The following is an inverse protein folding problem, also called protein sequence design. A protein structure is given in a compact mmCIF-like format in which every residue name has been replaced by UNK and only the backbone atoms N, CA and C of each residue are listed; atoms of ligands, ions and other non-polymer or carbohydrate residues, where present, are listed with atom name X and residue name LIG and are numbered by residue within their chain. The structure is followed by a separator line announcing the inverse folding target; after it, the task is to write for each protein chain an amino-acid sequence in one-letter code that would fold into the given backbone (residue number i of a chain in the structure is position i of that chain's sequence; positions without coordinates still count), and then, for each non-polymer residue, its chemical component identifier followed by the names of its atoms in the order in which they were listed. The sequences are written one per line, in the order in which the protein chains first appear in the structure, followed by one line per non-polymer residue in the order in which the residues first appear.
data_IF_794237349514
#
_entry.id   IF_794237349514
#
_cell.length_a   1.000
_cell.length_b   1.000
_cell.length_c   1.000
_cell.angle_alpha   90.00
_cell.angle_beta   90.00
_cell.angle_gamma   90.00
#
_symmetry.space_group_name_H-M   'P 1'
#
loop_
_entity.id
_entity.type
_entity.pdbx_description
1 polymer ?
#
# COMPACT_ATOMS: atom_id res chain seq x y z
N UNK A 1 -30.49 -5.34 7.81
CA UNK A 1 -29.24 -5.10 8.76
C UNK A 1 -28.94 -5.94 9.76
N UNK A 2 -27.82 -5.47 9.62
CA UNK A 2 -27.26 -6.74 11.07
C UNK A 2 -27.53 -6.03 12.14
N UNK A 3 -27.76 -6.32 13.35
CA UNK A 3 -28.24 -5.74 14.87
C UNK A 3 -26.33 -6.04 15.51
N UNK A 4 -25.98 -4.47 15.66
CA UNK A 4 -24.67 -4.23 16.11
C UNK A 4 -24.69 -5.03 17.99
N UNK A 5 -23.41 -5.70 17.95
CA UNK A 5 -23.26 -7.19 19.17
C UNK A 5 -22.95 -5.86 20.33
N UNK A 6 -23.82 -6.18 21.63
CA UNK A 6 -23.54 -5.56 22.70
C UNK A 6 -22.21 -6.56 23.53
N UNK A 7 -22.49 -6.16 24.79
CA UNK A 7 -21.60 -6.38 26.16
C UNK A 7 -22.28 -7.84 26.16
N UNK A 8 -23.39 -8.10 26.20
CA UNK A 8 -24.25 -9.10 26.50
C UNK A 8 -24.49 -10.29 25.54
N UNK A 9 -23.61 -9.76 24.15
CA UNK A 9 -23.30 -10.45 23.20
C UNK A 9 -21.96 -11.46 23.22
N UNK A 10 -21.13 -11.34 24.05
CA UNK A 10 -19.77 -11.64 24.44
C UNK A 10 -19.64 -12.58 24.69
N UNK A 11 -18.77 -13.60 24.00
CA UNK A 11 -18.93 -15.30 24.40
C UNK A 11 -17.79 -15.39 25.41
N UNK A 12 -17.59 -16.54 26.08
CA UNK A 12 -16.36 -17.25 26.36
C UNK A 12 -15.25 -17.24 25.85
N UNK A 13 -15.22 -17.51 24.38
CA UNK A 13 -14.24 -17.15 23.46
C UNK A 13 -13.72 -15.82 22.97
N UNK A 14 -14.84 -15.04 22.71
CA UNK A 14 -14.00 -13.86 23.02
C UNK A 14 -13.35 -13.19 24.41
N UNK A 15 -13.97 -13.58 25.55
CA UNK A 15 -13.04 -12.94 26.74
C UNK A 15 -11.97 -13.62 26.67
N UNK A 16 -11.76 -14.75 26.53
CA UNK A 16 -10.04 -15.20 26.12
C UNK A 16 -9.18 -14.62 25.16
N UNK A 17 -10.17 -14.24 24.12
CA UNK A 17 -9.08 -13.63 23.09
C UNK A 17 -8.81 -12.46 23.77
N UNK A 18 -10.00 -11.78 24.61
CA UNK A 18 -9.50 -9.98 25.24
C UNK A 18 -8.93 -10.08 26.11
N UNK A 19 -8.47 -11.35 27.07
CA UNK A 19 -7.45 -11.15 27.85
C UNK A 19 -6.17 -11.90 27.50
N UNK A 20 -6.12 -12.62 26.40
CA UNK A 20 -5.11 -12.67 25.53
C UNK A 20 -4.28 -11.04 25.20
N UNK A 21 -5.11 -10.34 24.67
CA UNK A 21 -5.16 -9.13 24.24
C UNK A 21 -4.55 -7.71 25.22
N UNK A 22 -5.38 -7.97 26.01
CA UNK A 22 -5.00 -7.17 27.49
C UNK A 22 -3.98 -7.25 27.86
N UNK A 23 -3.23 -8.54 28.38
CA UNK A 23 -2.07 -9.13 28.83
C UNK A 23 -0.32 -8.25 28.03
N UNK A 24 -0.85 -8.24 26.55
CA UNK A 24 0.14 -8.12 25.38
C UNK A 24 0.14 -6.71 25.72
N UNK A 25 -0.78 -6.05 25.33
CA UNK A 25 -0.94 -4.72 24.91
C UNK A 25 -1.01 -3.33 26.77
N UNK A 26 -0.89 -4.24 27.84
CA UNK A 26 -0.94 -3.60 29.29
C UNK A 26 -2.41 -2.88 29.15
N UNK A 27 -3.31 -3.34 28.39
CA UNK A 27 -4.69 -2.30 28.67
C UNK A 27 -5.82 -3.73 29.62
N UNK A 28 -6.62 -2.79 30.34
CA UNK A 28 -7.67 -3.87 31.00
C UNK A 28 -8.42 -4.09 30.06
N UNK A 29 -9.18 -5.90 30.13
CA UNK A 29 -10.43 -6.17 29.80
C UNK A 29 -10.98 -5.88 29.37
N UNK A 30 -12.02 -4.78 30.00
CA UNK A 30 -12.64 -3.76 29.79
C UNK A 30 -12.47 -2.72 28.65
N UNK A 31 -11.42 -2.37 28.91
CA UNK A 31 -10.76 -1.16 27.71
C UNK A 31 -10.67 -2.27 26.32
N UNK A 32 -10.35 -3.19 26.37
CA UNK A 32 -10.10 -4.37 24.98
C UNK A 32 -11.57 -4.83 24.19
N UNK A 33 -12.17 -5.04 25.00
CA UNK A 33 -13.95 -5.00 25.11
C UNK A 33 -14.59 -3.62 24.25
N UNK A 34 -14.13 -2.75 25.25
CA UNK A 34 -14.85 -1.27 24.26
C UNK A 34 -14.44 -1.14 23.25
N UNK A 35 -13.13 -0.77 23.17
CA UNK A 35 -12.73 -0.78 21.96
C UNK A 35 -12.86 -1.95 20.73
N UNK A 36 -13.20 -3.09 20.87
CA UNK A 36 -13.35 -3.89 19.88
C UNK A 36 -15.08 -3.67 19.65
N UNK A 37 -15.81 -3.48 20.19
CA UNK A 37 -17.12 -3.06 20.29
C UNK A 37 -17.67 -1.56 19.19
N UNK A 38 -16.22 -0.71 19.74
CA UNK A 38 -16.52 0.58 19.36
C UNK A 38 -15.85 0.74 17.81
N UNK A 39 -15.00 -0.59 17.86
CA UNK A 39 -14.08 -0.44 16.46
C UNK A 39 -15.28 -0.29 14.96
N UNK A 40 -15.15 0.21 13.50
CA UNK A 40 -16.40 0.97 13.27
C UNK A 40 -16.80 -1.04 12.62
N UNK A 41 -16.29 -2.11 12.23
CA UNK A 41 -16.41 -3.24 11.11
C UNK A 41 -15.88 -4.49 12.95
N UNK A 42 -16.02 -3.91 13.98
CA UNK A 42 -15.75 -4.62 14.84
C UNK A 42 -16.53 -5.70 15.47
N UNK A 43 -17.87 -4.74 15.88
CA UNK A 43 -19.29 -6.31 15.99
C UNK A 43 -19.16 -7.40 14.92
N UNK A 44 -19.37 -6.70 13.97
CA UNK A 44 -19.93 -7.96 12.78
C UNK A 44 -18.23 -8.58 12.75
N UNK A 45 -17.64 -8.56 12.87
CA UNK A 45 -15.48 -9.41 12.89
C UNK A 45 -15.74 -10.56 14.01
N UNK A 46 -16.19 -9.88 15.34
CA UNK A 46 -16.31 -10.42 16.55
C UNK A 46 -17.65 -11.90 15.94
N UNK A 47 -19.05 -11.69 15.30
CA UNK A 47 -19.70 -12.66 15.50
C UNK A 47 -19.53 -13.55 14.21
N UNK A 48 -18.56 -12.92 12.99
CA UNK A 48 -18.39 -13.76 12.32
C UNK A 48 -17.08 -14.77 12.30
N UNK A 49 -16.38 -14.55 13.69
CA UNK A 49 -15.22 -15.31 13.88
C UNK A 49 -15.75 -16.72 14.64
N UNK A 50 -17.39 -16.60 15.63
CA UNK A 50 -17.86 -17.25 16.24
C UNK A 50 -18.46 -18.39 15.14
N UNK A 51 -18.93 -17.97 13.97
CA UNK A 51 -19.74 -18.59 12.70
C UNK A 51 -19.29 -19.24 12.13
N UNK A 52 -17.85 -18.64 12.10
CA UNK A 52 -16.83 -19.46 10.97
C UNK A 52 -15.42 -20.58 11.47
N UNK A 53 -15.87 -21.35 10.94
CA UNK A 53 -14.61 -22.39 10.47
C UNK A 53 -13.00 -21.85 10.65
N UNK A 54 -12.89 -21.02 9.51
CA UNK A 54 -11.82 -20.00 9.32
C UNK A 54 -11.89 -18.80 9.13
N UNK A 55 -11.53 -18.18 10.20
CA UNK A 55 -11.84 -16.58 10.71
C UNK A 55 -10.04 -16.19 10.64
N UNK A 56 -10.16 -15.27 10.83
CA UNK A 56 -8.38 -14.35 11.32
C UNK A 56 -9.76 -12.82 11.62
N UNK A 57 -9.05 -12.45 13.07
CA UNK A 57 -8.99 -11.31 13.84
C UNK A 57 -7.85 -10.77 14.15
N UNK A 58 -7.95 -9.11 13.75
CA UNK A 58 -6.79 -8.41 14.03
C UNK A 58 -6.93 -7.34 14.85
N UNK A 59 -5.94 -7.45 16.36
CA UNK A 59 -6.27 -6.20 17.10
C UNK A 59 -4.86 -4.67 16.70
N UNK A 60 -5.24 -3.75 16.34
CA UNK A 60 -3.91 -2.67 16.25
C UNK A 60 -3.88 -1.76 17.30
N UNK A 61 -3.13 -2.11 17.91
CA UNK A 61 -2.51 -1.12 19.21
C UNK A 61 -1.79 -0.02 18.12
N UNK A 62 -2.19 1.19 18.17
CA UNK A 62 -1.60 2.46 17.56
C UNK A 62 -2.02 3.82 17.70
N UNK A 63 -1.54 4.73 17.61
CA UNK A 63 -2.01 6.14 17.62
C UNK A 63 -3.37 6.67 16.84
N UNK A 64 -4.13 7.27 17.33
CA UNK A 64 -4.76 7.13 16.08
C UNK A 64 -3.99 8.53 15.30
N UNK A 65 -4.66 8.52 13.81
CA UNK A 65 -4.53 9.51 13.12
C UNK A 65 -5.69 11.09 13.54
N UNK A 66 -4.80 12.20 13.55
CA UNK A 66 -5.45 13.25 14.18
C UNK A 66 -6.74 13.33 13.03
N UNK A 67 -7.80 13.33 13.66
CA UNK A 67 -8.97 14.25 12.63
C UNK A 67 -9.00 15.34 12.37
N UNK A 68 -8.36 15.50 11.44
CA UNK A 68 -7.97 16.97 11.12
C UNK A 68 -8.02 18.46 11.93
N UNK A 69 -7.39 18.66 12.57
CA UNK A 69 -6.89 19.99 13.34
C UNK A 69 -5.41 19.89 13.19
N UNK A 70 -4.90 20.68 12.44
CA UNK A 70 -3.65 21.07 12.82
C UNK A 70 -3.15 21.94 13.80
N UNK A 71 -3.40 21.27 14.88
CA UNK A 71 -2.65 21.87 15.55
C UNK A 71 -1.37 21.67 16.04
N UNK A 72 -0.51 22.61 15.50
CA UNK A 72 1.25 22.86 15.89
C UNK A 72 1.61 22.52 17.46
N UNK A 73 0.70 22.11 17.93
CA UNK A 73 1.31 21.97 19.70
C UNK A 73 1.47 20.49 20.15
N UNK A 74 2.20 19.95 20.09
CA UNK A 74 2.70 18.45 20.94
C UNK A 74 1.60 17.66 21.67
N UNK A 75 0.31 17.57 21.24
CA UNK A 75 -0.04 16.55 22.14
C UNK A 75 -0.14 15.01 22.04
N UNK A 76 0.88 14.39 22.67
CA UNK A 76 0.89 13.42 22.19
C UNK A 76 -0.61 12.42 22.16
N UNK A 77 -0.61 11.71 20.77
CA UNK A 77 -1.90 11.47 20.72
C UNK A 77 -2.24 10.10 21.08
N UNK A 78 -3.33 9.67 21.66
CA UNK A 78 -3.35 8.52 22.92
C UNK A 78 -3.02 7.04 21.49
N UNK A 79 -2.61 5.90 22.07
CA UNK A 79 -2.74 4.98 21.43
C UNK A 79 -4.20 4.37 21.68
N UNK A 80 -4.69 3.68 20.39
CA UNK A 80 -5.98 3.19 20.50
C UNK A 80 -6.01 1.96 20.38
N UNK A 81 -6.59 1.01 20.67
CA UNK A 81 -6.76 -0.20 19.87
C UNK A 81 -8.04 -0.33 19.09
N UNK A 82 -7.59 -1.34 17.58
CA UNK A 82 -8.71 -1.24 16.79
C UNK A 82 -8.77 -2.11 16.66
N UNK A 83 -9.70 -2.97 16.21
CA UNK A 83 -10.07 -4.58 15.63
C UNK A 83 -10.59 -3.86 14.37
N UNK A 84 -10.16 -4.88 13.63
CA UNK A 84 -10.58 -4.45 12.22
C UNK A 84 -9.77 -5.53 11.23
N UNK A 85 -10.25 -5.98 10.12
CA UNK A 85 -10.19 -6.95 9.02
C UNK A 85 -8.63 -6.89 8.13
N UNK A 86 -8.57 -5.54 8.24
CA UNK A 86 -7.24 -5.06 7.95
C UNK A 86 -7.37 -3.80 6.27
N UNK A 87 -8.34 -4.20 5.62
CA UNK A 87 -8.90 -3.68 3.93
C UNK A 87 -9.40 -2.34 4.37
N UNK A 88 -9.21 -1.43 5.30
CA UNK A 88 -10.17 0.21 4.96
C UNK A 88 -9.27 0.76 5.78
N UNK A 89 -8.32 0.37 6.94
CA UNK A 89 -8.11 1.09 7.42
C UNK A 89 -6.25 1.63 7.50
N UNK A 90 -5.48 2.49 7.80
CA UNK A 90 -3.94 2.69 7.61
C UNK A 90 -3.86 1.83 8.96
N UNK A 91 -3.07 0.96 8.79
CA UNK A 91 -2.39 0.28 10.02
C UNK A 91 -0.95 0.45 10.44
N UNK A 92 -0.25 0.79 11.79
CA UNK A 92 0.26 0.96 11.58
C UNK A 92 0.98 0.23 13.45
N UNK A 93 2.01 0.03 14.30
CA UNK A 93 2.27 0.00 15.34
C UNK A 93 2.37 -2.16 15.22
N UNK A 94 1.42 -2.32 16.98
CA UNK A 94 1.51 -3.37 17.12
C UNK A 94 0.44 -3.97 16.32
N UNK A 95 0.61 -5.29 15.85
CA UNK A 95 -0.83 -6.32 15.64
C UNK A 95 -0.82 -7.16 16.49
N UNK A 96 -1.91 -7.51 16.87
CA UNK A 96 -1.68 -9.24 17.27
C UNK A 96 -3.43 -9.91 16.57
N UNK A 97 -2.99 -11.19 16.22
CA UNK A 97 -3.96 -11.67 14.79
C UNK A 97 -3.65 -12.84 15.62
N UNK A 98 -5.28 -13.52 15.50
CA UNK A 98 -6.17 -14.30 15.86
C UNK A 98 -6.47 -15.30 14.97
N UNK A 99 -6.27 -16.47 14.44
CA UNK A 99 -6.72 -17.80 13.59
C UNK A 99 -7.04 -18.71 14.25
N UNK A 100 -8.38 -18.79 13.40
CA UNK A 100 -9.40 -19.95 13.65
C UNK A 100 -9.24 -20.93 12.29
N UNK A 101 -8.52 -22.15 12.31
CA UNK A 101 -8.82 -22.58 11.23
C UNK A 101 -9.35 -24.25 11.17
N UNK A 102 -10.33 -24.94 10.51
CA UNK A 102 -10.69 -26.28 10.10
C UNK A 102 -9.37 -27.51 10.39
N UNK A 103 -8.43 -27.11 10.09
CA UNK A 103 -7.22 -27.82 9.91
C UNK A 103 -6.40 -28.13 10.96
N UNK A 104 -6.78 -27.21 12.13
CA UNK A 104 -6.66 -27.20 13.38
C UNK A 104 -6.95 -27.06 14.83
N UNK A 105 -7.19 -27.65 15.83
CA UNK A 105 -8.04 -27.53 16.63
C UNK A 105 -8.07 -26.69 17.58
N UNK A 106 -6.96 -25.70 17.56
CA UNK A 106 -6.12 -24.94 18.25
C UNK A 106 -6.38 -23.27 17.83
N UNK A 107 -7.11 -22.41 18.22
CA UNK A 107 -6.41 -20.99 18.27
C UNK A 107 -5.22 -20.44 17.98
N UNK A 108 -5.05 -20.51 17.03
CA UNK A 108 -3.51 -19.83 16.81
C UNK A 108 -3.53 -18.36 17.18
N UNK A 109 -3.03 -17.81 18.04
CA UNK A 109 -2.40 -16.33 18.18
C UNK A 109 -0.94 -16.13 17.88
N UNK A 110 -0.27 -14.74 17.28
CA UNK A 110 0.54 -14.39 17.58
C UNK A 110 0.84 -12.67 17.52
N UNK A 111 1.94 -12.06 17.40
CA UNK A 111 2.20 -10.69 17.28
C UNK A 111 3.26 -10.36 15.95
N UNK A 112 2.66 -9.12 15.71
CA UNK A 112 3.46 -8.52 14.59
C UNK A 112 3.56 -7.29 14.35
N UNK A 113 5.01 -6.90 14.02
CA UNK A 113 4.57 -5.11 14.11
C UNK A 113 4.74 -4.55 12.23
N UNK A 114 3.22 -3.84 12.39
CA UNK A 114 3.31 -3.44 11.35
C UNK A 114 3.54 -2.09 11.40
N UNK A 115 4.90 -2.06 10.58
CA UNK A 115 5.82 -0.98 10.08
C UNK A 115 5.20 -0.60 8.76
N UNK A 116 4.29 0.78 9.52
CA UNK A 116 3.87 1.41 8.37
C UNK A 116 4.48 2.65 8.23
N UNK A 117 5.70 3.65 8.04
CA UNK A 117 6.23 4.24 8.46
C UNK A 117 7.28 4.64 7.15
N UNK A 118 8.20 6.09 7.31
CA UNK A 118 9.03 5.93 5.83
C UNK A 118 10.25 5.12 6.10
N UNK A 119 9.92 4.23 7.54
CA UNK A 119 11.14 2.50 7.54
C UNK A 119 10.84 1.78 6.97
N UNK A 120 9.63 1.51 6.45
CA UNK A 120 8.81 0.31 6.54
C UNK A 120 7.51 -0.03 6.18
N UNK A 121 6.91 -0.63 5.08
CA UNK A 121 5.80 -1.27 4.90
C UNK A 121 5.23 -2.67 5.26
N UNK A 122 3.99 -3.12 5.34
CA UNK A 122 3.50 -4.50 5.10
C UNK A 122 4.01 -5.49 5.00
N UNK A 123 4.19 -4.96 3.56
CA UNK A 123 4.85 -6.03 2.77
C UNK A 123 6.62 -6.00 2.93
N UNK A 124 7.01 -5.35 3.61
CA UNK A 124 8.54 -5.33 4.25
C UNK A 124 8.48 -6.50 5.62
N UNK A 125 7.22 -6.01 5.88
CA UNK A 125 7.58 -7.47 7.34
C UNK A 125 6.81 -8.83 6.86
N UNK A 126 6.02 -8.80 5.93
CA UNK A 126 6.02 -10.37 5.09
C UNK A 126 7.01 -10.78 4.47
N UNK A 127 7.88 -10.22 3.79
CA UNK A 127 8.97 -10.55 3.20
C UNK A 127 10.25 -10.61 4.09
N UNK A 128 10.55 -9.70 5.25
CA UNK A 128 11.24 -10.28 6.23
C UNK A 128 10.68 -11.69 6.75
N UNK A 129 9.79 -11.92 7.46
CA UNK A 129 8.83 -13.44 8.20
C UNK A 129 9.07 -14.57 6.73
N UNK A 130 8.93 -14.11 5.79
CA UNK A 130 9.36 -15.19 4.76
C UNK A 130 10.53 -15.30 4.68
N UNK A 131 11.37 -14.72 4.62
CA UNK A 131 12.93 -15.12 4.22
C UNK A 131 13.67 -15.24 5.54
N UNK A 132 13.11 -14.78 6.76
CA UNK A 132 14.49 -15.03 7.48
C UNK A 132 13.62 -16.09 8.66
N UNK A 133 12.43 -16.42 8.92
CA UNK A 133 11.45 -17.80 9.84
C UNK A 133 10.71 -18.66 8.87
N UNK A 134 10.12 -18.14 7.71
CA UNK A 134 9.80 -19.33 7.05
C UNK A 134 10.35 -20.14 6.03
N UNK A 135 11.38 -19.67 5.47
CA UNK A 135 12.15 -19.91 4.29
C UNK A 135 13.12 -21.36 5.22
N UNK A 136 13.88 -20.24 5.97
CA UNK A 136 14.91 -21.61 7.05
C UNK A 136 14.43 -22.64 7.66
N UNK A 137 13.12 -22.36 8.30
CA UNK A 137 12.23 -23.73 8.76
C UNK A 137 11.42 -24.48 7.61
N UNK A 138 11.43 -24.17 6.12
CA UNK A 138 10.79 -24.82 5.25
C UNK A 138 12.38 -25.38 4.44
N UNK A 139 13.33 -25.37 5.19
CA UNK A 139 14.72 -25.82 4.22
C UNK A 139 15.48 -26.83 5.13
N UNK A 140 15.24 -26.90 6.18
CA UNK A 140 15.41 -27.66 7.62
C UNK A 140 14.46 -29.12 7.82
N UNK A 141 13.11 -28.64 7.88
CA UNK A 141 12.25 -29.73 7.80
C UNK A 141 12.81 -31.10 6.43
N UNK A 142 12.91 -32.15 7.19
CA UNK A 142 13.04 -33.24 6.19
C UNK A 142 11.64 -34.07 5.82
N UNK A 143 10.71 -33.72 6.90
CA UNK A 143 9.84 -34.80 7.34
C UNK A 143 8.18 -34.63 6.15
N UNK A 144 8.34 -33.74 5.02
CA UNK A 144 7.86 -33.69 4.27
C UNK A 144 6.57 -34.27 3.27
N UNK A 145 6.92 -35.67 3.64
CA UNK A 145 5.98 -36.88 3.21
C UNK A 145 6.59 -38.21 2.97
N UNK A 146 6.39 -39.57 2.71
CA UNK A 146 7.26 -40.53 3.20
C UNK A 146 7.21 -41.33 1.80
N UNK A 147 7.44 -40.05 0.42
CA UNK A 147 8.03 -40.50 -0.76
C UNK A 147 8.99 -39.88 -0.82
N UNK A 148 10.21 -40.07 -0.87
CA UNK A 148 11.52 -38.97 -1.22
C UNK A 148 11.56 -37.93 -2.19
N UNK A 149 11.62 -38.88 -3.46
CA UNK A 149 11.78 -37.98 -4.69
C UNK A 149 10.94 -36.91 -5.04
N UNK A 150 9.12 -37.09 -5.18
CA UNK A 150 8.51 -36.22 -5.15
C UNK A 150 8.44 -35.05 -4.26
N UNK A 151 8.47 -35.71 -2.90
CA UNK A 151 8.57 -34.67 -1.81
C UNK A 151 9.58 -33.61 -2.38
N UNK A 152 10.76 -33.85 -2.44
CA UNK A 152 12.13 -33.31 -2.91
C UNK A 152 11.52 -31.59 -4.32
N UNK A 153 10.97 -32.62 -4.92
CA UNK A 153 10.78 -32.12 -6.20
C UNK A 153 10.09 -31.13 -5.46
N UNK A 154 8.88 -30.80 -5.00
CA UNK A 154 7.74 -30.57 -4.72
C UNK A 154 8.14 -29.32 -3.77
N UNK A 155 9.32 -29.51 -2.54
CA UNK A 155 9.55 -28.67 -1.30
C UNK A 155 10.59 -27.81 -2.45
N UNK A 156 11.07 -28.21 -3.12
CA UNK A 156 12.06 -27.01 -4.39
C UNK A 156 11.51 -26.46 -5.17
N UNK A 157 10.28 -26.53 -5.89
CA UNK A 157 9.17 -25.81 -6.51
C UNK A 157 8.80 -24.61 -5.44
N UNK A 158 8.28 -24.87 -4.31
CA UNK A 158 7.95 -24.61 -3.58
C UNK A 158 8.84 -23.21 -2.61
N UNK A 159 10.02 -23.63 -2.47
CA UNK A 159 11.13 -22.98 -2.39
C UNK A 159 10.82 -21.91 -3.21
N UNK A 160 11.60 -22.40 -4.57
CA UNK A 160 11.31 -21.49 -5.73
C UNK A 160 10.20 -20.45 -5.88
N UNK A 161 8.81 -21.10 -5.23
CA UNK A 161 7.49 -20.17 -5.41
C UNK A 161 8.29 -18.81 -4.71
N UNK A 162 8.33 -19.56 -3.72
CA UNK A 162 8.58 -18.32 -2.13
C UNK A 162 9.70 -17.41 -2.46
N UNK A 163 10.75 -17.14 -3.02
CA UNK A 163 12.05 -16.99 -4.06
C UNK A 163 11.13 -15.56 -4.76
N UNK A 164 10.59 -16.32 -5.64
CA UNK A 164 10.09 -15.54 -6.81
C UNK A 164 8.80 -14.60 -5.74
N UNK A 165 8.09 -14.46 -5.26
CA UNK A 165 7.23 -13.93 -4.17
C UNK A 165 8.16 -13.22 -3.29
N UNK A 166 9.35 -13.06 -2.67
CA UNK A 166 9.96 -12.65 -1.93
C UNK A 166 10.66 -11.23 -3.06
N UNK A 167 11.21 -11.84 -4.23
CA UNK A 167 11.86 -10.65 -5.21
C UNK A 167 10.49 -9.74 -5.91
N UNK A 168 9.50 -10.53 -5.80
CA UNK A 168 8.51 -9.57 -6.58
C UNK A 168 7.85 -8.46 -5.08
N UNK A 169 7.82 -8.65 -3.93
CA UNK A 169 7.65 -7.92 -2.75
C UNK A 169 8.48 -6.89 -3.08
N UNK A 170 10.10 -7.33 -2.69
CA UNK A 170 11.03 -6.77 -3.04
C UNK A 170 11.00 -5.17 -4.11
N UNK A 171 10.57 -6.25 -5.42
CA UNK A 171 10.84 -4.88 -6.58
C UNK A 171 9.29 -4.46 -6.20
N UNK A 172 8.29 -4.33 -5.57
CA UNK A 172 6.74 -3.76 -5.01
C UNK A 172 7.44 -2.55 -4.22
N UNK A 173 8.50 -2.54 -3.26
CA UNK A 173 8.43 -1.62 -2.56
C UNK A 173 9.29 -1.00 -2.68
N UNK A 174 10.02 -1.46 -3.56
CA UNK A 174 11.46 -0.13 -4.63
C UNK A 174 10.52 0.81 -5.36
N UNK A 175 9.59 0.09 -6.24
CA UNK A 175 8.62 0.75 -6.91
C UNK A 175 7.86 1.62 -6.34
N UNK A 176 7.67 1.33 -5.04
CA UNK A 176 6.43 2.23 -4.10
C UNK A 176 7.35 3.63 -3.36
N UNK A 177 8.75 3.29 -3.02
CA UNK A 177 9.64 4.57 -2.93
C UNK A 177 9.29 5.91 -4.12
N UNK A 178 9.31 4.95 -5.10
CA UNK A 178 9.52 5.89 -6.29
C UNK A 178 8.21 6.46 -7.23
N UNK A 179 6.88 6.05 -5.99
CA UNK A 179 5.79 6.98 -6.18
C UNK A 179 5.82 8.35 -5.82
N UNK A 180 5.39 9.06 -7.22
CA UNK A 180 5.89 10.90 -7.32
C UNK A 180 4.50 10.73 -6.13
N UNK A 181 4.89 11.93 -5.02
CA UNK A 181 3.90 12.58 -3.92
C UNK A 181 3.54 14.04 -4.19
N UNK A 182 2.04 14.27 -4.91
CA UNK A 182 1.41 15.46 -5.21
C UNK A 182 0.72 15.79 -3.78
N UNK A 183 1.90 16.71 -3.34
CA UNK A 183 1.87 17.63 -2.19
C UNK A 183 0.56 18.23 -2.70
N UNK A 184 -0.50 17.94 -1.45
CA UNK A 184 -1.97 18.97 -1.66
C UNK A 184 -1.25 20.12 -0.25
N UNK A 185 -1.29 21.26 -0.23
CA UNK A 185 -0.78 22.40 0.60
C UNK A 185 -2.07 22.79 1.41
N UNK A 186 -3.27 21.81 1.85
CA UNK A 186 -4.29 22.26 2.44
C UNK A 186 -4.79 23.39 2.04
N UNK A 187 -4.43 24.49 1.32
CA UNK A 187 -4.45 25.83 0.57
C UNK A 187 -6.06 26.10 0.26
N UNK A 188 -6.92 24.93 0.32
CA UNK A 188 -7.91 24.62 -1.00
C UNK A 188 -8.84 23.46 -0.38
N UNK A 189 -10.22 23.90 -0.61
CA UNK A 189 -10.63 22.74 0.42
C UNK A 189 -11.54 22.50 -1.31
N UNK A 190 -11.54 21.15 -2.27
CA UNK A 190 -12.14 21.02 -3.38
C UNK A 190 -12.87 19.54 -3.10
N UNK A 191 -12.94 19.44 -2.04
CA UNK A 191 -13.93 17.96 -1.60
C UNK A 191 -15.61 18.09 -1.56
N UNK A 192 -16.02 19.58 -1.55
CA UNK A 192 -17.36 20.10 -1.63
C UNK A 192 -17.78 19.79 -2.76
N UNK A 193 -16.81 20.14 -3.85
CA UNK A 193 -17.36 20.74 -5.20
C UNK A 193 -17.58 19.03 -6.10
N UNK A 194 -18.54 19.33 -6.57
CA UNK A 194 -18.95 17.56 -6.99
C UNK A 194 -19.72 17.82 -8.32
N UNK A 195 -20.70 19.01 -8.59
CA UNK A 195 -21.55 19.04 -9.65
C UNK A 195 -20.77 20.33 -10.43
N UNK A 196 -21.61 20.06 -11.77
CA UNK A 196 -20.38 21.71 -12.65
C UNK A 196 -21.27 22.55 -12.00
N UNK A 197 -22.54 22.85 -11.55
CA UNK A 197 -23.19 24.39 -10.95
C UNK A 197 -21.78 24.67 -9.79
N UNK A 198 -21.67 23.87 -9.12
CA UNK A 198 -20.80 23.85 -7.83
C UNK A 198 -19.29 24.41 -8.74
N UNK A 199 -18.57 23.66 -9.66
CA UNK A 199 -17.66 24.39 -10.31
C UNK A 199 -17.76 25.65 -10.86
N UNK A 200 -19.23 25.91 -11.40
CA UNK A 200 -19.24 27.55 -12.08
C UNK A 200 -19.75 28.20 -11.12
N UNK A 201 -19.89 27.93 -9.49
CA UNK A 201 -20.19 29.22 -8.65
C UNK A 201 -18.06 29.14 -7.81
N UNK A 202 -17.85 27.93 -8.20
CA UNK A 202 -16.37 28.33 -7.46
C UNK A 202 -15.47 29.05 -8.63
N UNK A 203 -15.94 29.06 -9.90
CA UNK A 203 -15.02 30.03 -11.07
C UNK A 203 -15.43 31.44 -10.91
N UNK A 204 -16.03 31.83 -9.84
CA UNK A 204 -16.80 33.06 -9.81
C UNK A 204 -15.88 33.99 -8.46
N UNK A 205 -15.09 33.20 -7.73
CA UNK A 205 -14.26 33.97 -7.03
C UNK A 205 -13.30 34.25 -7.57
N UNK A 206 -12.34 34.74 -8.30
CA UNK A 206 -11.15 35.08 -8.79
C UNK A 206 -10.05 34.66 -7.68
N UNK A 207 -10.38 35.02 -6.44
CA UNK A 207 -9.07 34.38 -5.39
C UNK A 207 -9.09 32.90 -5.27
N UNK A 208 -10.64 32.63 -5.13
CA UNK A 208 -10.30 30.86 -5.51
C UNK A 208 -9.67 30.30 -6.84
N UNK A 209 -10.09 30.63 -7.71
CA UNK A 209 -9.43 30.32 -8.93
C UNK A 209 -8.09 30.42 -9.25
N UNK A 210 -7.13 31.60 -8.50
CA UNK A 210 -5.76 31.73 -8.48
C UNK A 210 -4.94 31.11 -7.46
N UNK A 211 -5.84 30.46 -6.64
CA UNK A 211 -5.62 29.57 -5.72
C UNK A 211 -5.63 28.08 -6.47
N UNK A 212 -6.29 27.49 -7.32
CA UNK A 212 -6.52 26.18 -8.03
C UNK A 212 -5.25 26.01 -9.28
N UNK A 213 -5.08 27.78 -9.79
CA UNK A 213 -4.25 27.57 -10.76
C UNK A 213 -2.54 27.48 -9.89
N UNK A 214 -2.53 28.00 -8.90
CA UNK A 214 -1.60 27.81 -8.08
C UNK A 214 -1.08 26.04 -7.85
N UNK A 215 -1.63 25.45 -7.63
CA UNK A 215 -2.14 24.22 -7.27
C UNK A 215 -2.00 23.39 -8.29
N UNK A 216 -2.53 23.52 -9.44
CA UNK A 216 -1.97 23.33 -10.89
C UNK A 216 -0.59 23.31 -11.44
N UNK A 217 -0.30 24.65 -11.22
CA UNK A 217 1.04 24.89 -11.23
C UNK A 217 2.02 24.22 -10.93
N UNK A 218 1.75 23.79 -9.59
CA UNK A 218 2.48 22.93 -8.77
C UNK A 218 2.80 21.62 -9.15
N UNK A 219 1.47 20.70 -9.64
CA UNK A 219 1.13 19.63 -10.04
C UNK A 219 2.28 19.69 -11.68
N UNK A 220 1.75 20.76 -12.50
CA UNK A 220 2.58 20.72 -13.53
C UNK A 220 4.21 20.77 -13.42
N UNK A 221 4.61 21.42 -12.62
CA UNK A 221 6.10 21.84 -12.24
C UNK A 221 6.34 20.19 -11.70
N UNK A 222 6.10 19.51 -10.90
CA UNK A 222 6.20 18.05 -10.57
C UNK A 222 6.30 17.33 -12.17
N UNK A 223 5.13 16.93 -12.88
CA UNK A 223 5.36 16.23 -14.09
C UNK A 223 6.28 16.48 -14.86
N UNK A 224 6.54 17.93 -14.95
CA UNK A 224 7.65 18.10 -16.02
C UNK A 224 9.04 17.82 -15.09
N UNK A 225 9.11 17.31 -13.90
CA UNK A 225 10.27 17.22 -13.07
C UNK A 225 11.02 15.56 -13.59
N UNK A 226 9.77 14.97 -13.57
CA UNK A 226 9.42 13.14 -14.00
C UNK A 226 9.57 13.04 -15.18
N UNK A 227 9.06 14.12 -16.11
CA UNK A 227 9.41 13.79 -17.62
C UNK A 227 10.86 14.30 -17.91
N UNK A 228 11.38 15.23 -17.57
CA UNK A 228 13.05 15.37 -17.59
C UNK A 228 13.63 14.84 -17.45
N UNK A 229 13.54 13.88 -16.07
CA UNK A 229 14.15 12.79 -15.27
C UNK A 229 14.09 11.35 -16.54
N UNK A 230 13.17 11.52 -16.98
CA UNK A 230 12.75 10.07 -17.87
C UNK A 230 13.73 10.19 -19.49
N UNK A 231 14.08 11.68 -19.70
CA UNK A 231 14.71 11.86 -20.62
C UNK A 231 16.01 12.09 -20.70
N UNK A 232 16.73 12.32 -19.19
CA UNK A 232 18.09 12.78 -19.41
C UNK A 232 19.02 11.81 -20.19
N UNK A 233 19.61 12.25 -20.80
CA UNK A 233 20.89 11.28 -21.39
C UNK A 233 21.96 10.90 -20.37
N UNK A 234 21.69 9.60 -19.73
CA UNK A 234 22.75 9.46 -18.28
C UNK A 234 24.40 8.60 -19.41
N UNK A 235 25.66 9.06 -18.64
CA UNK A 235 26.94 9.04 -19.39
C UNK A 235 26.82 7.43 -18.60
N UNK A 236 26.56 6.00 -19.25
CA UNK A 236 26.65 4.93 -18.49
C UNK A 236 28.21 4.57 -18.30
N UNK A 237 28.40 3.66 -17.13
CA UNK A 237 29.75 3.25 -16.62
C UNK A 237 30.21 1.80 -17.73
N UNK A 238 31.32 1.69 -18.33
CA UNK A 238 31.63 0.47 -19.09
C UNK A 238 31.22 -1.13 -18.72
N UNK A 239 30.81 -0.69 -17.23
CA UNK A 239 30.21 -2.40 -16.59
C UNK A 239 28.67 -2.39 -16.18
N UNK A 240 27.71 -1.46 -16.78
CA UNK A 240 26.13 -1.43 -16.82
C UNK A 240 25.98 -2.59 -17.51
N UNK A 241 25.56 -3.84 -17.39
CA UNK A 241 24.74 -5.17 -17.93
C UNK A 241 23.60 -4.89 -17.80
N UNK A 242 22.90 -5.51 -18.65
CA UNK A 242 21.33 -5.71 -19.14
C UNK A 242 20.14 -5.93 -18.07
N UNK A 243 20.74 -5.96 -16.42
CA UNK A 243 20.03 -6.56 -15.96
C UNK A 243 19.48 -4.77 -15.04
N UNK A 244 21.15 -4.10 -14.97
CA UNK A 244 20.87 -3.07 -15.04
C UNK A 244 20.26 -1.57 -15.53
N UNK A 245 19.86 -1.81 -16.84
CA UNK A 245 19.47 -0.76 -17.82
C UNK A 245 17.95 -1.75 -17.49
N UNK A 246 17.21 -3.04 -17.51
CA UNK A 246 16.07 -3.07 -17.32
C UNK A 246 15.63 -2.70 -15.84
N UNK A 247 16.15 -2.93 -14.88
CA UNK A 247 15.76 -2.51 -13.29
C UNK A 247 15.23 -1.04 -13.69
N UNK A 248 16.44 0.63 -14.52
CA UNK A 248 16.75 1.35 -14.51
C UNK A 248 14.81 1.84 -15.67
N UNK A 249 14.91 1.61 -16.18
CA UNK A 249 13.56 1.63 -17.10
C UNK A 249 12.24 1.13 -16.48
N UNK A 250 12.36 -0.14 -15.83
CA UNK A 250 11.06 -0.14 -14.54
C UNK A 250 11.28 0.70 -13.57
N UNK A 251 12.17 1.50 -13.09
CA UNK A 251 11.95 2.29 -12.59
C UNK A 251 11.42 3.87 -12.96
N UNK A 252 11.72 3.85 -14.15
CA UNK A 252 11.35 5.55 -15.06
C UNK A 252 9.39 4.92 -14.84
N UNK A 253 9.51 3.76 -15.79
CA UNK A 253 7.84 3.30 -15.92
C UNK A 253 6.98 3.29 -14.70
N UNK A 254 7.51 2.92 -13.28
CA UNK A 254 6.77 2.77 -11.89
C UNK A 254 6.54 4.75 -11.77
N UNK A 255 7.64 5.51 -12.37
CA UNK A 255 7.11 7.00 -11.48
C UNK A 255 6.36 7.50 -12.71
N UNK A 256 6.52 7.24 -13.92
CA UNK A 256 5.67 8.03 -14.90
C UNK A 256 4.31 7.58 -14.73
N UNK A 257 4.26 6.48 -14.32
CA UNK A 257 2.91 5.20 -14.35
C UNK A 257 1.90 6.10 -13.12
N UNK A 258 2.67 6.30 -12.09
CA UNK A 258 2.23 7.08 -10.59
C UNK A 258 1.75 8.30 -10.93
N UNK A 259 2.41 8.98 -11.88
CA UNK A 259 1.96 10.22 -12.43
C UNK A 259 0.79 10.14 -13.03
N UNK A 260 0.33 9.20 -13.88
CA UNK A 260 -0.85 8.87 -14.78
C UNK A 260 -1.86 8.86 -14.10
N UNK A 261 -1.59 7.56 -12.78
CA UNK A 261 -2.60 7.05 -12.09
C UNK A 261 -2.84 8.79 -11.18
N UNK A 262 -2.34 9.75 -11.23
CA UNK A 262 -2.54 10.92 -9.87
C UNK A 262 -3.80 11.80 -11.38
N UNK A 263 -3.50 11.35 -12.44
CA UNK A 263 -3.89 12.28 -13.54
C UNK A 263 -5.19 11.42 -13.98
N UNK A 264 -5.43 11.10 -12.96
CA UNK A 264 -6.75 10.15 -13.66
C UNK A 264 -7.78 9.96 -11.90
N UNK A 265 -7.14 10.62 -10.99
CA UNK A 265 -7.88 11.19 -9.96
C UNK A 265 -8.90 11.90 -9.92
N UNK A 266 -9.99 11.57 -9.26
CA UNK A 266 -11.27 12.88 -9.17
C UNK A 266 -10.52 13.74 -8.63
N UNK A 267 -9.89 14.13 -7.77
CA UNK A 267 -9.36 15.29 -7.17
C UNK A 267 -9.09 15.89 -8.40
N UNK A 268 -8.10 15.37 -9.86
CA UNK A 268 -7.21 16.06 -10.48
C UNK A 268 -8.59 16.42 -11.69
N UNK A 269 -9.21 15.10 -11.97
CA UNK A 269 -10.53 16.02 -12.68
C UNK A 269 -11.45 17.49 -12.39
N UNK A 270 -11.48 17.18 -10.94
CA UNK A 270 -12.26 17.93 -10.02
C UNK A 270 -11.44 19.98 -10.61
N UNK A 271 -10.29 19.74 -9.96
CA UNK A 271 -9.10 20.55 -10.99
C UNK A 271 -9.13 21.60 -12.17
N UNK A 272 -9.82 20.60 -13.17
CA UNK A 272 -9.51 20.82 -14.48
C UNK A 272 -10.70 21.12 -14.60
N UNK A 273 -11.91 20.79 -14.26
CA UNK A 273 -13.63 21.27 -14.41
C UNK A 273 -13.21 22.70 -13.86
N UNK A 274 -12.92 22.89 -12.64
CA UNK A 274 -13.02 24.51 -11.89
C UNK A 274 -12.00 25.36 -13.39
N UNK A 275 -11.29 24.82 -13.43
CA UNK A 275 -10.29 25.76 -14.64
C UNK A 275 -10.60 25.63 -15.60
N UNK A 276 -11.50 24.88 -16.43
CA UNK A 276 -12.06 24.84 -17.63
C UNK A 276 -13.57 26.12 -17.16
N UNK A 277 -14.38 25.75 -15.94
CA UNK A 277 -15.21 26.97 -16.08
C UNK A 277 -14.82 28.48 -16.01
N UNK A 278 -13.61 28.26 -15.38
CA UNK A 278 -12.70 29.58 -15.42
C UNK A 278 -12.13 30.42 -16.63
N UNK A 279 -12.00 29.47 -17.19
CA UNK A 279 -11.62 29.60 -18.68
C UNK A 279 -9.92 30.11 -18.75
N UNK A 280 -9.03 29.26 -17.16
CA UNK A 280 -7.82 29.67 -17.66
C UNK A 280 -6.50 29.11 -18.12
N UNK A 281 -5.83 29.84 -18.70
CA UNK A 281 -4.85 29.75 -19.75
C UNK A 281 -3.95 28.26 -19.22
N UNK A 282 -3.54 28.03 -18.09
CA UNK A 282 -2.77 27.19 -17.70
C UNK A 282 -2.90 25.93 -18.03
N UNK A 283 -4.76 25.39 -18.33
CA UNK A 283 -5.04 24.24 -19.52
C UNK A 283 -4.18 23.99 -20.43
N UNK A 284 -3.92 24.93 -21.52
CA UNK A 284 -2.88 24.50 -22.48
C UNK A 284 -1.59 24.31 -21.79
N UNK A 285 -0.91 25.00 -20.87
CA UNK A 285 0.40 24.29 -20.76
C UNK A 285 0.42 23.07 -20.09
N UNK A 286 -0.80 22.45 -19.25
CA UNK A 286 -0.99 21.42 -19.19
C UNK A 286 -1.49 20.09 -20.33
N UNK A 287 -1.98 20.22 -21.43
CA UNK A 287 -2.35 20.20 -22.38
C UNK A 287 -0.96 19.17 -23.36
N UNK A 288 0.07 20.68 -23.35
CA UNK A 288 1.25 20.11 -23.63
C UNK A 288 2.04 19.05 -22.75
N UNK A 289 2.03 18.78 -21.47
CA UNK A 289 2.51 18.00 -20.36
C UNK A 289 1.75 17.15 -20.53
N UNK A 290 0.72 16.66 -20.77
CA UNK A 290 -0.18 15.24 -20.93
C UNK A 290 0.35 14.49 -22.38
N UNK A 291 0.42 15.39 -23.18
CA UNK A 291 1.41 14.66 -24.63
C UNK A 291 2.32 13.82 -24.18
N UNK A 292 3.43 14.69 -23.96
CA UNK A 292 4.57 14.72 -23.68
C UNK A 292 4.71 13.23 -22.53
N UNK A 293 4.11 13.49 -21.56
CA UNK A 293 3.93 12.56 -20.58
C UNK A 293 3.38 10.63 -20.84
N UNK A 294 2.32 10.91 -21.84
CA UNK A 294 1.86 9.39 -22.59
C UNK A 294 2.83 9.25 -23.74
N UNK A 295 3.68 10.03 -24.64
CA UNK A 295 4.85 9.71 -25.62
C UNK A 295 6.03 8.50 -24.73
N UNK A 296 6.19 9.74 -23.04
CA UNK A 296 7.01 8.85 -22.56
C UNK A 296 7.13 7.55 -21.77
N UNK A 297 5.89 7.51 -21.20
CA UNK A 297 5.10 5.95 -20.42
C UNK A 297 5.24 5.10 -21.93
N UNK A 298 5.19 5.55 -22.97
CA UNK A 298 4.79 4.27 -24.22
C UNK A 298 6.20 3.78 -24.45
N UNK A 299 7.24 4.80 -24.36
CA UNK A 299 8.58 4.75 -24.12
C UNK A 299 9.10 3.98 -23.55
N UNK A 300 8.86 4.21 -22.57
CA UNK A 300 9.25 3.82 -21.15
C UNK A 300 8.76 2.01 -21.25
N UNK A 301 7.56 1.71 -21.21
CA UNK A 301 6.65 0.43 -21.26
C UNK A 301 7.45 -0.44 -22.74
N UNK A 302 7.93 0.08 -23.61
CA UNK A 302 8.38 -0.45 -24.91
C UNK A 302 9.74 -0.56 -24.61
N UNK A 303 10.32 -0.08 -23.99
CA UNK A 303 12.02 -0.29 -23.35
C UNK A 303 12.33 -1.40 -22.27
N UNK A 304 11.10 -1.84 -21.34
CA UNK A 304 10.86 -2.71 -20.42
C UNK A 304 10.42 -3.30 -21.22
N UNK A 305 9.40 -3.90 -21.90
CA UNK A 305 9.27 -5.07 -22.63
C UNK A 305 10.03 -5.45 -23.55
N UNK A 306 11.21 -4.92 -24.12
CA UNK A 306 12.01 -5.33 -25.32
C UNK A 306 13.46 -5.89 -24.27
N UNK A 307 13.83 -5.28 -22.88
CA UNK A 307 14.93 -5.69 -22.20
C UNK A 307 14.15 -7.01 -21.06
N UNK A 308 13.09 -7.18 -21.18
CA UNK A 308 12.68 -8.46 -20.46
C UNK A 308 12.73 -9.51 -21.30
N UNK A 309 12.69 -9.18 -22.25
CA UNK A 309 12.63 -10.73 -23.56
C UNK A 309 14.08 -11.16 -23.80
N UNK A 310 15.13 -9.96 -23.97
CA UNK A 310 16.78 -9.93 -24.08
C UNK A 310 17.18 -10.89 -22.49
N UNK A 311 16.62 -10.36 -21.53
CA UNK A 311 16.86 -11.36 -20.02
C UNK A 311 16.50 -12.69 -20.06
N UNK A 312 15.04 -12.82 -20.65
CA UNK A 312 14.71 -14.07 -20.74
C UNK A 312 15.85 -14.99 -21.74
N UNK A 313 16.48 -14.46 -22.55
CA UNK A 313 17.14 -14.85 -23.56
C UNK A 313 18.46 -14.99 -23.16
N UNK A 314 18.99 -13.80 -22.43
CA UNK A 314 20.48 -14.33 -21.76
C UNK A 314 20.58 -15.13 -20.64
N UNK A 315 19.69 -15.16 -20.06
CA UNK A 315 19.22 -16.09 -18.57
C UNK A 315 19.61 -17.42 -19.07
N UNK A 316 19.14 -18.08 -20.12
CA UNK A 316 19.23 -19.00 -20.76
C UNK A 316 21.09 -19.44 -21.07
N UNK A 317 21.62 -18.34 -21.36
CA UNK A 317 23.48 -18.51 -21.50
C UNK A 317 23.23 -18.78 -20.46
N UNK A 318 23.34 -17.92 -18.89
CA UNK A 318 23.83 -17.79 -17.78
C UNK A 318 23.75 -19.17 -17.10
N UNK A 319 22.25 -20.13 -17.81
CA UNK A 319 22.07 -21.23 -16.69
C UNK A 319 22.76 -22.41 -17.40
N UNK A 320 23.51 -22.07 -18.59
CA UNK A 320 24.23 -22.99 -19.53
C UNK A 320 25.60 -22.91 -19.18
N UNK A 321 26.59 -22.63 -18.70
CA UNK A 321 27.87 -21.93 -18.27
C UNK A 321 28.02 -22.29 -17.03
N UNK A 322 27.39 -22.72 -16.15
CA UNK A 322 27.31 -23.65 -14.97
C UNK A 322 27.22 -24.96 -14.93
#
# INVERSE_FOLDING_TARGET
AFRKLNHDDVTDEHRKIFSIVSYHFDLTEDEVENSALCSPDGPELLKNFEASKTSVLLFFHQKEKPFLIESSVGIEVPLSLILTDGKNQGINGYCMYFLKSEKTPNLICGRLRARCSEEGSMAATVNSLLKNIYMPSFSIGSDWTKNELKAEKNRNACLDSFKHFNKYIEATEENYKHIVNFQDNGRIDISGVKTFEDCQKFAIFDEKVLLVEQLMADWIRIIQEVIAESSQIRMEADDVGPLHELRYWQYILCRLSSVADFVQSDKFHTVIKILTAAQSRILKLWAEQDRKLTDKINEARDNVKYLQQLEKICQKFYENDM
#
